data_IF_925081996735
#
_entry.id   IF_925081996735
#
_cell.length_a   1.000
_cell.length_b   1.000
_cell.length_c   1.000
_cell.angle_alpha   90.00
_cell.angle_beta   90.00
_cell.angle_gamma   90.00
#
_symmetry.space_group_name_H-M   'P 1'
#
loop_
_entity.id
_entity.type
_entity.pdbx_description
1 polymer ?
#
# COMPACT_ATOMS: atom_id res chain seq x y z
N UNK A 1 6.61 -20.71 5.76
CA UNK A 1 8.16 -20.46 5.10
C UNK A 1 7.99 -22.06 4.34
N UNK A 2 9.34 -21.77 3.12
CA UNK A 2 9.21 -22.61 2.59
C UNK A 2 10.99 -23.30 2.62
N UNK A 3 11.02 -23.50 4.20
CA UNK A 3 12.82 -23.93 4.54
C UNK A 3 13.50 -24.73 3.59
N UNK A 4 13.01 -25.86 3.03
CA UNK A 4 13.88 -26.74 2.10
C UNK A 4 14.30 -25.87 1.00
N UNK A 5 13.92 -25.01 0.40
CA UNK A 5 13.78 -24.51 -1.13
C UNK A 5 14.93 -23.59 -1.35
N UNK A 6 15.16 -23.40 -2.38
CA UNK A 6 16.38 -22.41 -2.94
C UNK A 6 15.81 -20.81 -2.55
N UNK A 7 16.75 -20.32 -2.07
CA UNK A 7 16.78 -18.95 -1.39
C UNK A 7 15.85 -18.34 -2.33
N UNK A 8 16.21 -18.28 -4.08
CA UNK A 8 15.63 -17.62 -4.30
C UNK A 8 14.14 -17.70 -4.45
N UNK A 9 13.70 -19.09 -4.25
CA UNK A 9 12.24 -18.95 -4.08
C UNK A 9 11.46 -18.58 -3.15
N UNK A 10 12.18 -18.66 -1.71
CA UNK A 10 12.03 -18.34 -0.69
C UNK A 10 11.87 -16.59 -0.46
N UNK A 11 12.76 -15.43 -1.25
CA UNK A 11 12.65 -14.82 -1.40
C UNK A 11 11.24 -13.85 -1.88
N UNK A 12 10.91 -14.49 -3.23
CA UNK A 12 9.85 -14.37 -3.79
C UNK A 12 8.91 -14.76 -3.04
N UNK A 13 8.67 -15.77 -2.09
CA UNK A 13 7.88 -16.12 -1.40
C UNK A 13 7.55 -14.79 -0.59
N UNK A 14 8.56 -14.79 -0.10
CA UNK A 14 8.93 -12.81 1.30
C UNK A 14 8.68 -12.04 0.64
N UNK A 15 8.76 -11.56 -0.31
CA UNK A 15 8.21 -10.13 -1.18
C UNK A 15 6.34 -10.75 -1.52
N UNK A 16 6.42 -11.69 -1.84
CA UNK A 16 4.49 -11.78 -2.18
C UNK A 16 3.70 -11.88 -0.66
N UNK A 17 4.45 -12.07 0.38
CA UNK A 17 3.78 -12.25 1.71
C UNK A 17 4.01 -10.74 1.94
N UNK A 18 4.54 -10.08 1.85
CA UNK A 18 4.65 -8.58 1.56
C UNK A 18 3.77 -7.76 1.29
N UNK A 19 3.12 -8.34 -0.02
CA UNK A 19 2.53 -7.35 -0.92
C UNK A 19 1.29 -7.83 -0.04
N UNK A 20 1.13 -8.89 0.11
CA UNK A 20 -0.32 -9.67 0.68
C UNK A 20 -0.36 -8.63 2.68
N UNK A 21 0.46 -8.22 3.40
CA UNK A 21 0.85 -7.92 4.34
C UNK A 21 -0.26 -6.49 4.83
N UNK A 22 0.21 -5.94 3.70
CA UNK A 22 -0.49 -4.30 3.83
C UNK A 22 -2.33 -4.60 4.56
N UNK A 23 -2.88 -5.82 3.81
CA UNK A 23 -4.39 -6.18 4.81
C UNK A 23 -4.24 -7.30 5.58
N UNK A 24 -3.35 -7.45 6.66
CA UNK A 24 -2.76 -8.40 7.12
C UNK A 24 -3.24 -9.48 7.04
N UNK A 25 -2.55 -10.03 5.35
CA UNK A 25 -2.82 -11.08 4.79
C UNK A 25 -1.10 -12.04 4.99
N UNK A 26 -1.31 -12.70 5.31
CA UNK A 26 0.48 -13.79 5.28
C UNK A 26 0.60 -14.65 4.15
N UNK A 27 -0.14 -14.32 3.14
CA UNK A 27 -0.86 -15.09 1.83
C UNK A 27 0.01 -15.06 0.82
N UNK A 28 1.28 -15.68 0.32
CA UNK A 28 1.75 -15.60 -1.02
C UNK A 28 0.92 -15.47 -2.60
N UNK A 29 -0.25 -16.43 -2.19
CA UNK A 29 -1.23 -16.82 -3.50
C UNK A 29 -2.40 -15.47 -3.28
N UNK A 30 -2.45 -14.96 -2.15
CA UNK A 30 -3.46 -13.52 -2.06
C UNK A 30 -2.55 -12.79 -2.27
N UNK A 31 -0.91 -12.54 -2.24
CA UNK A 31 -0.09 -11.48 -2.78
C UNK A 31 -0.20 -10.81 -4.50
N UNK A 32 0.16 -12.84 -5.19
CA UNK A 32 0.15 -13.02 -6.42
C UNK A 32 -1.30 -12.04 -7.09
N UNK A 33 -2.36 -12.42 -6.00
CA UNK A 33 -3.63 -11.81 -6.59
C UNK A 33 -3.55 -10.39 -6.42
N UNK A 34 -3.06 -9.98 -5.46
CA UNK A 34 -3.28 -8.39 -5.67
C UNK A 34 -1.79 -7.87 -6.44
N UNK A 35 -1.17 -8.71 -6.83
CA UNK A 35 -0.20 -8.07 -8.18
C UNK A 35 -0.91 -7.79 -8.95
N UNK A 36 -2.25 -8.88 -9.75
CA UNK A 36 -2.86 -9.00 -10.65
C UNK A 36 -3.63 -7.49 -10.62
N UNK A 37 -4.30 -7.28 -9.92
CA UNK A 37 -5.06 -6.39 -9.33
C UNK A 37 -4.08 -4.69 -9.39
N UNK A 38 -2.96 -4.99 -9.07
CA UNK A 38 -2.32 -3.51 -9.54
C UNK A 38 -2.07 -3.57 -11.17
N UNK A 39 -1.81 -4.95 -11.73
CA UNK A 39 -1.32 -4.63 -13.21
C UNK A 39 -3.20 -4.18 -13.97
N UNK A 40 -4.17 -4.60 -13.41
CA UNK A 40 -5.58 -4.07 -13.58
C UNK A 40 -5.61 -2.19 -13.58
N UNK A 41 -5.17 -1.52 -12.05
CA UNK A 41 -4.90 -0.80 -12.09
C UNK A 41 -4.29 0.02 -13.29
N UNK A 42 -2.71 -0.04 -12.80
CA UNK A 42 -1.86 0.48 -13.96
C UNK A 42 -0.46 -0.63 -13.56
N UNK A 43 0.23 -0.39 -15.21
CA UNK A 43 1.66 -1.46 -14.86
C UNK A 43 2.87 -0.45 -13.91
N UNK A 44 2.79 0.55 -14.18
CA UNK A 44 3.94 1.53 -14.10
C UNK A 44 3.37 1.30 -12.33
N UNK A 45 2.78 1.25 -11.17
CA UNK A 45 2.87 1.45 -10.21
C UNK A 45 2.55 0.24 -9.40
N UNK A 46 2.29 -0.91 -10.54
CA UNK A 46 2.66 -2.13 -9.83
C UNK A 46 4.25 -3.00 -10.05
N UNK A 47 5.08 -1.74 -10.97
CA UNK A 47 6.46 -2.09 -10.98
C UNK A 47 7.11 -1.13 -9.49
N UNK A 48 6.68 0.30 -9.36
CA UNK A 48 6.95 0.53 -8.30
C UNK A 48 6.60 0.04 -6.77
N UNK A 49 5.61 -0.38 -6.83
CA UNK A 49 5.11 -1.08 -5.68
C UNK A 49 6.08 -2.52 -5.41
N UNK A 50 5.85 -3.24 -6.14
CA UNK A 50 7.21 -4.66 -6.90
C UNK A 50 8.35 -3.92 -6.19
N UNK A 51 8.94 -2.94 -6.40
CA UNK A 51 10.38 -2.83 -6.51
C UNK A 51 10.44 -2.01 -4.96
N UNK A 52 9.81 -1.19 -4.65
CA UNK A 52 9.91 -0.90 -2.58
C UNK A 52 9.76 -2.27 -2.18
N UNK A 53 8.71 -3.23 -2.56
CA UNK A 53 8.85 -4.18 -1.66
C UNK A 53 10.03 -5.21 -1.52
N UNK A 54 10.33 -5.19 -2.83
CA UNK A 54 11.87 -5.88 -3.10
C UNK A 54 13.14 -5.08 -2.30
N UNK A 55 13.07 -3.86 -2.77
CA UNK A 55 14.30 -3.22 -1.59
C UNK A 55 14.08 -2.99 -0.06
N UNK A 56 12.63 -2.75 0.31
CA UNK A 56 12.34 -2.96 1.40
C UNK A 56 13.09 -4.20 2.49
N UNK A 57 12.23 -5.22 1.19
CA UNK A 57 12.77 -6.94 2.32
C UNK A 57 14.37 -7.17 2.18
N UNK A 58 15.39 -6.43 0.90
CA UNK A 58 16.78 -6.58 0.66
C UNK A 58 17.36 -6.02 1.72
N UNK A 59 17.00 -4.70 1.77
CA UNK A 59 17.27 -3.75 3.18
C UNK A 59 17.67 -4.36 4.71
N UNK A 60 16.16 -5.71 4.90
CA UNK A 60 16.06 -5.81 6.15
C UNK A 60 16.88 -7.07 6.35
N UNK A 61 17.04 -7.19 5.02
CA UNK A 61 17.95 -8.90 4.65
C UNK A 61 19.26 -8.22 5.44
N UNK A 62 19.74 -7.43 4.77
CA UNK A 62 21.19 -6.54 5.17
C UNK A 62 21.38 -5.85 6.56
N UNK A 63 20.63 -5.41 6.67
CA UNK A 63 20.29 -4.93 8.43
C UNK A 63 20.19 -6.07 9.21
N UNK A 64 20.11 -7.32 8.98
CA UNK A 64 20.19 -8.62 9.89
C UNK A 64 18.68 -8.46 10.62
N UNK A 65 17.89 -7.97 10.56
CA UNK A 65 16.26 -8.01 10.65
C UNK A 65 16.29 -9.39 11.23
N UNK A 66 15.22 -9.61 11.97
CA UNK A 66 14.66 -11.01 12.37
C UNK A 66 14.20 -12.15 11.08
N UNK A 67 14.82 -12.97 10.96
CA UNK A 67 14.32 -13.62 9.47
C UNK A 67 12.83 -14.11 9.34
N UNK A 68 12.89 -14.30 10.94
CA UNK A 68 11.12 -15.04 11.01
C UNK A 68 10.28 -13.79 10.58
N UNK A 69 10.29 -12.68 11.31
CA UNK A 69 9.24 -11.42 10.43
C UNK A 69 9.60 -10.81 9.04
N UNK A 70 10.56 -11.31 8.35
CA UNK A 70 11.09 -11.23 7.13
C UNK A 70 10.19 -11.86 6.23
N UNK A 71 10.17 -13.39 6.90
CA UNK A 71 9.70 -14.94 6.30
C UNK A 71 7.96 -14.63 5.88
N UNK A 72 7.26 -13.86 6.91
CA UNK A 72 5.92 -13.75 6.97
C UNK A 72 5.77 -12.02 6.58
N UNK A 73 6.93 -11.60 5.89
CA UNK A 73 6.64 -10.16 5.06
C UNK A 73 6.21 -9.03 5.88
N UNK A 74 6.28 -8.93 7.20
CA UNK A 74 6.48 -7.48 7.87
C UNK A 74 7.55 -6.79 7.91
N UNK A 75 8.84 -6.99 6.83
CA UNK A 75 9.34 -5.71 6.98
C UNK A 75 9.14 -5.24 4.75
N UNK A 76 8.15 -5.93 4.07
CA UNK A 76 8.08 -6.12 2.89
C UNK A 76 6.60 -4.66 2.57
N UNK A 77 5.72 -4.65 3.22
CA UNK A 77 4.10 -4.27 3.52
C UNK A 77 4.19 -2.56 3.24
N UNK A 78 5.58 -2.11 4.43
CA UNK A 78 5.56 -0.46 4.13
C UNK A 78 6.15 -0.36 2.77
N UNK A 79 7.34 -1.16 2.00
CA UNK A 79 7.90 -0.77 0.79
C UNK A 79 7.06 -0.69 -0.14
N UNK A 80 5.82 -2.15 -0.14
CA UNK A 80 4.82 -1.82 -1.28
C UNK A 80 4.17 -0.55 -1.51
N UNK A 81 3.71 0.12 -0.32
CA UNK A 81 2.79 1.22 -0.47
C UNK A 81 3.58 2.47 -0.46
N UNK A 82 5.10 2.78 -0.42
CA UNK A 82 5.60 3.61 -0.27
C UNK A 82 6.08 3.60 -1.75
N UNK A 83 6.35 2.30 -2.86
CA UNK A 83 6.77 2.57 -4.26
C UNK A 83 5.12 2.93 -4.77
N UNK A 84 4.13 2.15 -4.37
CA UNK A 84 2.66 2.64 -5.08
C UNK A 84 2.57 4.15 -4.92
N UNK A 85 2.48 5.02 -4.12
CA UNK A 85 1.98 6.24 -3.74
C UNK A 85 3.16 7.50 -4.05
N UNK A 86 4.27 7.14 -4.43
CA UNK A 86 5.19 7.98 -4.63
C UNK A 86 5.02 7.58 -6.57
N UNK A 87 4.31 6.75 -7.31
CA UNK A 87 4.17 6.61 -7.91
C UNK A 87 3.00 7.59 -7.93
N UNK A 88 1.74 7.86 -7.53
CA UNK A 88 0.62 7.97 -7.53
C UNK A 88 0.49 9.73 -7.04
N UNK A 89 1.32 10.07 -6.30
CA UNK A 89 1.91 11.53 -6.21
C UNK A 89 2.97 11.93 -6.80
N UNK A 90 3.15 11.49 -7.81
CA UNK A 90 4.20 12.10 -8.94
C UNK A 90 3.24 13.12 -10.28
N UNK A 91 3.68 14.02 -10.18
CA UNK A 91 3.44 15.23 -11.30
C UNK A 91 4.15 15.09 -12.39
N UNK A 92 4.86 13.93 -12.63
CA UNK A 92 5.06 13.70 -14.08
C UNK A 92 4.77 12.54 -14.95
N UNK A 93 3.79 11.95 -14.08
CA UNK A 93 3.03 10.71 -14.44
C UNK A 93 3.94 9.45 -14.57
N UNK A 94 2.79 8.23 -15.39
CA UNK A 94 3.61 7.16 -15.62
C UNK A 94 5.06 7.14 -16.59
N UNK A 95 6.01 6.16 -15.85
CA UNK A 95 7.26 5.84 -16.92
C UNK A 95 8.40 6.79 -16.81
N UNK A 96 8.11 7.76 -15.65
CA UNK A 96 9.12 8.76 -15.38
C UNK A 96 10.10 7.90 -14.76
N UNK A 97 11.41 6.96 -15.48
CA UNK A 97 12.39 6.30 -15.17
C UNK A 97 13.34 6.28 -13.78
N UNK A 98 13.22 7.82 -14.08
CA UNK A 98 14.17 8.38 -12.61
C UNK A 98 13.31 8.46 -11.09
N UNK A 99 11.59 8.29 -11.87
CA UNK A 99 11.36 8.03 -9.61
C UNK A 99 11.37 6.61 -9.34
N UNK A 100 12.35 5.45 -10.01
CA UNK A 100 12.89 4.59 -9.50
C UNK A 100 13.97 4.56 -8.68
N UNK A 101 14.51 5.69 -8.45
CA UNK A 101 15.85 6.36 -7.66
C UNK A 101 14.84 6.39 -6.28
N UNK A 102 14.16 7.83 -6.43
CA UNK A 102 13.86 7.91 -4.94
C UNK A 102 12.73 6.82 -4.37
N UNK A 103 12.30 6.08 -5.03
CA UNK A 103 11.03 4.54 -4.72
C UNK A 103 12.25 3.54 -3.85
N UNK A 104 12.95 3.50 -4.60
CA UNK A 104 14.79 2.86 -4.21
C UNK A 104 14.70 3.58 -2.40
N UNK A 105 15.58 4.62 -2.48
CA UNK A 105 15.91 5.03 -1.35
C UNK A 105 14.96 5.09 -0.43
N UNK A 106 13.93 5.56 -0.85
CA UNK A 106 12.64 5.83 0.60
C UNK A 106 12.07 4.35 1.16
N UNK A 107 12.40 3.39 0.16
CA UNK A 107 11.98 2.13 0.59
C UNK A 107 13.00 1.51 1.59
N UNK A 108 13.89 2.11 1.33
CA UNK A 108 15.59 1.58 2.37
C UNK A 108 14.94 2.33 3.88
N UNK A 109 14.00 3.08 3.74
CA UNK A 109 13.76 3.84 5.46
C UNK A 109 12.53 2.82 6.27
N UNK A 110 12.11 1.91 5.18
CA UNK A 110 10.80 1.56 5.59
C UNK A 110 11.00 0.35 7.08
N UNK A 111 12.54 -0.45 6.46
CA UNK A 111 13.01 -1.21 7.94
C UNK A 111 12.91 -0.68 9.02
N UNK A 112 13.96 0.19 8.62
CA UNK A 112 14.38 1.50 9.35
C UNK A 112 13.39 1.47 10.57
N UNK A 113 12.41 2.52 9.95
CA UNK A 113 11.12 2.71 11.04
C UNK A 113 10.51 1.86 11.59
N UNK A 114 10.26 1.04 11.28
CA UNK A 114 9.86 -0.59 11.27
C UNK A 114 10.32 -1.01 12.60
N UNK A 115 11.72 -0.72 12.67
CA UNK A 115 12.80 -1.75 13.64
C UNK A 115 12.29 -0.46 14.89
N UNK A 116 12.30 1.01 14.52
CA UNK A 116 12.57 1.83 15.73
C UNK A 116 11.46 1.96 16.53
N UNK A 117 9.98 2.14 15.47
CA UNK A 117 8.91 2.00 16.17
C UNK A 117 8.63 0.84 16.83
N UNK A 118 8.93 -0.62 15.79
CA UNK A 118 8.86 -1.85 17.04
C UNK A 118 9.71 -1.43 18.57
N UNK A 119 10.66 -1.29 18.52
CA UNK A 119 11.51 -1.16 19.84
C UNK A 119 10.49 -0.38 20.72
N UNK A 120 9.39 0.79 20.71
CA UNK A 120 8.54 2.05 21.63
C UNK A 120 7.75 0.62 21.28
N UNK A 121 7.25 -0.05 20.74
CA UNK A 121 5.71 -0.41 20.29
C UNK A 121 5.54 -1.48 21.40
N UNK A 122 7.03 -2.56 21.19
CA UNK A 122 6.90 -3.47 22.13
C UNK A 122 6.43 -3.84 23.71
N UNK A 123 6.55 -2.28 23.77
CA UNK A 123 6.44 -2.09 25.57
C UNK A 123 4.72 -1.92 25.84
N UNK A 124 4.08 -2.24 24.97
CA UNK A 124 2.96 -1.65 25.02
C UNK A 124 1.78 -3.28 24.35
N UNK A 125 3.17 -4.00 23.29
CA UNK A 125 2.41 -5.52 22.74
C UNK A 125 1.63 -4.64 21.34
N UNK A 126 1.90 -3.79 20.78
CA UNK A 126 1.35 -2.98 19.87
C UNK A 126 2.11 -2.83 18.63
N UNK A 127 1.41 -3.67 17.69
CA UNK A 127 2.25 -3.55 16.22
C UNK A 127 2.41 -1.91 15.65
N UNK A 128 3.62 -1.57 14.08
CA UNK A 128 3.32 -0.73 13.71
C UNK A 128 2.52 -0.43 12.81
N UNK A 129 1.82 -1.26 12.26
CA UNK A 129 0.86 -0.99 11.58
C UNK A 129 2.00 -0.17 10.21
N UNK A 130 0.97 0.30 9.22
CA UNK A 130 1.57 1.37 7.94
C UNK A 130 2.88 2.44 8.58
N UNK A 131 2.35 2.76 9.86
CA UNK A 131 3.28 3.77 10.39
C UNK A 131 4.42 3.95 9.54
N UNK A 132 5.62 2.98 9.32
CA UNK A 132 6.60 3.16 8.84
C UNK A 132 6.25 3.91 7.21
N UNK A 133 5.04 3.25 6.56
CA UNK A 133 4.87 3.90 5.49
C UNK A 133 4.69 5.37 5.29
N UNK A 134 3.82 5.96 6.28
CA UNK A 134 3.43 6.82 6.29
C UNK A 134 4.37 8.72 6.44
N UNK A 135 5.58 7.86 7.52
CA UNK A 135 6.30 8.67 7.84
C UNK A 135 7.22 8.57 6.60
N UNK A 136 7.25 8.09 6.05
CA UNK A 136 8.42 7.94 4.78
C UNK A 136 8.14 8.25 3.75
N UNK A 137 6.56 8.26 3.38
CA UNK A 137 5.92 9.18 1.87
C UNK A 137 5.63 10.44 3.03
N UNK A 138 5.10 10.71 3.96
CA UNK A 138 5.26 12.23 4.40
C UNK A 138 6.67 13.21 3.98
N UNK A 139 7.95 12.32 4.87
CA UNK A 139 8.79 13.46 4.42
C UNK A 139 9.00 13.07 2.70
N UNK A 140 9.10 12.01 1.92
CA UNK A 140 9.16 12.15 0.93
C UNK A 140 8.42 13.47 -0.04
N UNK A 141 7.34 13.30 0.30
CA UNK A 141 5.92 14.30 -0.29
C UNK A 141 7.15 15.72 0.36
N UNK A 142 6.75 15.91 1.53
CA UNK A 142 7.55 16.99 2.26
C UNK A 142 8.71 17.97 1.73
N UNK A 143 10.16 16.71 1.12
CA UNK A 143 10.71 17.17 0.70
C UNK A 143 10.76 17.48 -0.94
N UNK A 144 10.52 16.82 -1.54
CA UNK A 144 9.79 17.36 -2.75
C UNK A 144 9.06 17.76 -3.44
N UNK A 145 8.05 18.48 -3.07
CA UNK A 145 7.04 19.47 -3.15
C UNK A 145 6.66 19.75 -4.80
N UNK A 146 5.64 19.99 -5.10
CA UNK A 146 5.21 20.41 -5.98
C UNK A 146 6.01 21.39 -7.42
N UNK A 147 7.15 21.55 -6.41
CA UNK A 147 8.06 22.70 -7.26
C UNK A 147 9.90 21.81 -7.63
N UNK A 148 9.68 21.09 -7.10
CA UNK A 148 11.03 20.19 -7.50
C UNK A 148 11.05 20.11 -9.04
N UNK A 149 12.18 20.28 -9.15
CA UNK A 149 12.55 20.28 -10.68
C UNK A 149 12.77 18.60 -11.30
N UNK A 150 13.27 18.06 -10.06
CA UNK A 150 13.58 16.44 -10.68
C UNK A 150 12.22 15.41 -10.55
N UNK A 151 11.70 15.70 -9.37
CA UNK A 151 10.71 14.97 -8.99
C UNK A 151 9.61 16.03 -8.15
N UNK A 152 9.30 16.13 -8.98
CA UNK A 152 7.80 17.25 -8.83
C UNK A 152 6.38 16.69 -8.43
N UNK A 153 5.96 16.66 -7.13
CA UNK A 153 4.58 16.11 -6.36
C UNK A 153 3.38 16.72 -7.01
N UNK A 154 2.10 16.02 -6.74
CA UNK A 154 1.10 16.63 -7.43
C UNK A 154 0.33 17.52 -6.15
N UNK A 155 -0.38 18.72 -6.71
CA UNK A 155 -0.21 20.26 -5.98
C UNK A 155 -1.50 19.21 -5.27
N UNK A 156 -1.54 19.41 -3.53
CA UNK A 156 -2.61 19.00 -2.42
C UNK A 156 -2.77 20.39 -2.00
N UNK A 157 -4.44 20.76 -2.64
CA UNK A 157 -4.63 22.61 -1.97
C UNK A 157 -5.88 21.92 -0.67
N UNK A 158 -6.02 22.93 0.21
CA UNK A 158 -6.70 23.18 0.96
C UNK A 158 -8.22 23.09 0.40
N UNK A 159 -9.79 22.42 0.52
CA UNK A 159 -10.72 23.09 0.35
C UNK A 159 -11.12 24.45 0.71
N UNK A 160 -11.04 25.48 -0.56
CA UNK A 160 -11.74 27.14 -0.38
C UNK A 160 -13.13 27.64 -0.14
N UNK A 161 -13.79 26.48 -0.49
CA UNK A 161 -14.99 26.39 -0.81
C UNK A 161 -15.99 25.47 -0.59
N UNK A 162 -17.29 25.41 -0.15
CA UNK A 162 -17.92 24.19 0.89
C UNK A 162 -18.26 23.84 -0.67
N UNK A 163 -18.49 22.12 -1.32
CA UNK A 163 -19.18 21.65 -2.44
C UNK A 163 -20.46 21.63 -2.53
N UNK A 164 -20.84 22.09 -3.73
CA UNK A 164 -22.53 22.15 -3.78
C UNK A 164 -23.09 21.00 -3.99
N UNK A 165 -23.71 20.25 -2.80
CA UNK A 165 -24.00 18.60 -3.17
C UNK A 165 -25.64 18.75 -3.46
N UNK A 166 -25.85 17.88 -4.30
CA UNK A 166 -27.19 17.47 -4.88
C UNK A 166 -27.66 16.18 -4.65
N UNK A 167 -28.12 15.65 -3.07
CA UNK A 167 -28.29 14.83 -2.78
C UNK A 167 -29.29 13.68 -3.72
N UNK A 168 -29.86 14.05 -4.91
CA UNK A 168 -31.30 13.62 -6.03
C UNK A 168 -30.71 12.76 -6.69
N UNK A 169 -28.66 13.18 -6.67
CA UNK A 169 -28.12 12.70 -7.80
C UNK A 169 -27.32 11.17 -7.55
N UNK A 170 -27.18 11.02 -6.26
CA UNK A 170 -26.74 10.08 -5.80
C UNK A 170 -27.21 8.50 -6.30
N UNK A 171 -26.77 8.33 -6.57
CA UNK A 171 -26.73 6.45 -7.80
C UNK A 171 -26.66 5.52 -6.89
N UNK A 172 -27.50 4.59 -6.67
CA UNK A 172 -27.36 3.37 -6.44
C UNK A 172 -25.94 2.49 -6.34
N UNK A 173 -26.12 2.58 -7.61
CA UNK A 173 -24.67 1.66 -8.52
C UNK A 173 -23.61 2.62 -7.75
N UNK A 174 -23.14 3.50 -7.95
CA UNK A 174 -22.05 4.26 -7.33
C UNK A 174 -21.75 4.44 -5.94
N UNK A 175 -23.00 4.19 -5.24
CA UNK A 175 -22.75 3.54 -3.75
C UNK A 175 -22.25 2.42 -3.76
N UNK A 176 -22.56 2.01 -4.71
CA UNK A 176 -22.31 0.18 -4.41
C UNK A 176 -21.01 0.08 -4.90
N UNK A 177 -20.32 0.59 -5.81
CA UNK A 177 -19.40 0.43 -6.46
C UNK A 177 -18.46 1.14 -5.68
N UNK A 178 -18.63 1.97 -4.81
CA UNK A 178 -17.75 3.00 -3.80
C UNK A 178 -17.04 1.47 -2.32
N UNK A 179 -17.68 0.22 -2.72
CA UNK A 179 -17.52 -0.33 -1.37
C UNK A 179 -16.09 -0.66 -2.20
N UNK A 180 -15.81 -1.40 -2.93
CA UNK A 180 -14.41 -2.29 -3.90
C UNK A 180 -13.46 -1.07 -4.15
N UNK A 181 -14.00 0.18 -4.32
CA UNK A 181 -13.47 1.21 -4.68
C UNK A 181 -12.54 1.53 -3.25
N UNK A 182 -13.19 1.50 -2.25
CA UNK A 182 -12.29 2.18 -1.34
C UNK A 182 -11.73 0.87 0.31
N UNK A 183 -11.96 -0.34 -0.68
CA UNK A 183 -11.15 -1.25 -0.73
C UNK A 183 -9.84 -1.44 -1.45
N UNK A 184 -9.56 -0.75 -2.51
CA UNK A 184 -9.05 -0.48 -3.67
C UNK A 184 -7.86 0.49 -3.39
N UNK A 185 -8.42 1.93 -2.70
CA UNK A 185 -7.76 3.03 -2.05
C UNK A 185 -6.91 2.26 -0.97
N UNK A 186 -7.27 1.66 -0.16
CA UNK A 186 -6.01 1.15 0.10
C UNK A 186 -4.13 0.91 -0.25
N UNK A 187 -4.44 0.65 -1.17
CA UNK A 187 -3.16 0.72 -2.26
C UNK A 187 -3.27 2.07 -2.86
N UNK A 188 -4.36 3.16 -3.04
CA UNK A 188 -4.64 4.34 -4.03
C UNK A 188 -5.37 3.94 -4.94
N UNK A 189 -5.15 2.71 -5.17
CA UNK A 189 -5.94 2.11 -6.65
C UNK A 189 -7.63 2.49 -6.91
N UNK A 190 -8.22 3.44 -7.92
CA UNK A 190 -9.87 3.83 -7.94
C UNK A 190 -10.73 2.75 -8.72
N UNK A 191 -9.69 1.90 -8.95
CA UNK A 191 -10.47 0.79 -10.76
C UNK A 191 -11.78 0.07 -9.34
N UNK A 192 -12.88 -0.01 -9.62
CA UNK A 192 -13.42 -0.87 -8.98
C UNK A 192 -13.13 -2.90 -9.38
N UNK A 193 -12.64 -2.89 -10.20
CA UNK A 193 -12.81 -3.66 -10.54
C UNK A 193 -11.59 -4.59 -10.03
N UNK A 194 -10.36 -3.40 -9.58
CA UNK A 194 -8.53 -3.79 -8.82
C UNK A 194 -9.25 -3.89 -7.71
N UNK A 195 -9.97 -3.10 -6.62
CA UNK A 195 -10.82 -3.34 -5.34
C UNK A 195 -11.42 -4.69 -5.17
N UNK A 196 -12.34 -4.98 -6.51
CA UNK A 196 -12.87 -6.80 -6.39
C UNK A 196 -11.74 -8.11 -6.49
N UNK A 197 -10.66 -7.68 -7.15
CA UNK A 197 -9.43 -8.16 -7.17
C UNK A 197 -9.08 -8.38 -5.48
N UNK A 198 -8.95 -7.22 -5.25
CA UNK A 198 -8.31 -7.40 -3.37
C UNK A 198 -9.54 -8.00 -2.96
N UNK A 199 -10.75 -7.92 -2.95
CA UNK A 199 -11.66 -8.38 -1.96
C UNK A 199 -11.73 -10.72 -2.35
N UNK A 200 -10.90 -10.54 -3.31
CA UNK A 200 -11.00 -12.10 -3.61
C UNK A 200 -9.39 -12.38 -2.73
N UNK A 201 -8.64 -11.52 -2.85
CA UNK A 201 -7.26 -12.06 -2.28
C UNK A 201 -7.73 -12.29 -0.79
N UNK A 202 -8.34 -11.13 0.11
CA UNK A 202 -8.90 -11.66 1.11
C UNK A 202 -9.52 -12.79 1.72
N UNK A 203 -10.56 -12.98 0.77
CA UNK A 203 -11.31 -14.32 1.06
C UNK A 203 -10.78 -15.40 0.40
N UNK A 204 -10.09 -15.22 -0.31
CA UNK A 204 -8.72 -16.67 0.04
C UNK A 204 -7.97 -16.94 0.54
N UNK A 205 -7.79 -15.93 1.81
CA UNK A 205 -6.97 -15.75 2.91
C UNK A 205 -8.08 -16.41 3.91
N UNK A 206 -8.97 -15.40 3.96
CA UNK A 206 -9.91 -14.98 5.58
C UNK A 206 -11.17 -14.70 4.48
N UNK A 207 -12.08 -15.19 4.84
CA UNK A 207 -13.60 -14.96 4.55
C UNK A 207 -13.69 -13.38 5.68
N UNK A 208 -13.47 -14.19 7.19
CA UNK A 208 -13.95 -12.75 7.74
C UNK A 208 -13.45 -11.30 7.91
N UNK A 209 -11.71 -11.76 7.26
CA UNK A 209 -11.06 -10.71 6.86
C UNK A 209 -11.68 -9.60 5.48
N UNK A 210 -11.75 -10.23 4.78
CA UNK A 210 -12.81 -9.73 3.24
C UNK A 210 -14.14 -9.37 3.87
N UNK A 211 -14.71 -10.01 4.95
CA UNK A 211 -15.79 -9.57 4.97
C UNK A 211 -15.88 -7.57 6.04
N UNK A 212 -14.92 -7.77 6.96
CA UNK A 212 -14.29 -6.65 7.98
C UNK A 212 -14.04 -5.39 6.65
N UNK A 213 -12.84 -5.80 5.37
CA UNK A 213 -12.55 -4.83 4.91
C UNK A 213 -14.61 -4.43 4.19
N UNK A 214 -14.91 -5.22 3.70
CA UNK A 214 -16.58 -4.72 2.68
C UNK A 214 -16.70 -4.16 3.99
N UNK A 215 -17.41 -4.35 5.26
CA UNK A 215 -17.89 -3.37 6.27
C UNK A 215 -17.41 -1.93 6.51
N UNK A 216 -16.06 -2.42 6.79
CA UNK A 216 -15.02 -1.40 6.95
C UNK A 216 -15.68 0.08 5.96
N UNK A 217 -15.44 -0.53 4.52
CA UNK A 217 -15.54 0.56 3.47
C UNK A 217 -17.18 1.29 3.05
N UNK A 218 -18.06 0.14 3.93
CA UNK A 218 -19.17 1.18 3.53
C UNK A 218 -19.33 1.35 4.46
N UNK A 219 -19.45 1.12 5.53
CA UNK A 219 -19.13 2.16 6.89
C UNK A 219 -18.27 3.71 6.44
N UNK A 220 -17.59 3.58 6.03
CA UNK A 220 -16.63 4.87 5.86
C UNK A 220 -17.11 5.82 4.51
N UNK A 221 -18.48 5.07 3.33
CA UNK A 221 -18.90 5.41 2.87
C UNK A 221 -20.14 5.99 3.49
N UNK A 222 -20.52 5.52 4.43
CA UNK A 222 -21.54 6.58 5.21
C UNK A 222 -21.18 7.41 6.06
N UNK A 223 -20.49 7.25 6.54
CA UNK A 223 -19.44 8.53 7.49
C UNK A 223 -19.47 9.38 6.57
N UNK A 224 -18.42 9.49 5.66
CA UNK A 224 -18.82 10.37 4.44
C UNK A 224 -19.71 11.30 3.80
N UNK A 225 -20.90 10.53 4.20
CA UNK A 225 -22.30 11.55 3.44
C UNK A 225 -22.44 12.06 4.45
N UNK A 226 -22.25 11.96 5.91
CA UNK A 226 -22.40 12.50 7.15
C UNK A 226 -21.95 14.21 7.40
N UNK A 227 -21.04 14.29 6.56
CA UNK A 227 -19.79 15.05 6.53
C UNK A 227 -20.07 16.10 5.49
N UNK A 228 -20.79 16.22 4.47
CA UNK A 228 -20.99 17.06 3.78
C UNK A 228 -22.54 17.71 3.46
#
# INVERSE_FOLDING_TARGET
SLPDKPIMIQFVDWVLRGISQVMFVNNPLSGLIVVAGFLVQNPWWTLTGCLGTVVSTLTALILGQDRSAIAVGLYGYNGVLVGLLIAVFSAKGDYHWWLLLPVALVSVTCPVFTSALGSVFSKWDLPVFTLPFNLALTLYLAASGPHNLFFPTTVIQPATTTPNITWTDADMSMLLQSIPIGVGQVYGCDNPWTGGIFLLALFISSPLICLHAAIGSAVGMLAGKDFI
#
